data_IF_390611154259
#
_entry.id   IF_390611154259
#
_cell.length_a   1.000
_cell.length_b   1.000
_cell.length_c   1.000
_cell.angle_alpha   90.00
_cell.angle_beta   90.00
_cell.angle_gamma   90.00
#
_symmetry.space_group_name_H-M   'P 1'
#
loop_
_entity.id
_entity.type
_entity.pdbx_description
1 polymer ?
#
# COMPACT_ATOMS: atom_id res chain seq x y z
N UNK A 1 -21.22 -13.45 -0.79
CA UNK A 1 -20.46 -14.24 0.91
C UNK A 1 -20.11 -12.21 0.87
N UNK A 2 -19.65 -11.72 0.10
CA UNK A 2 -19.02 -10.02 0.48
C UNK A 2 -20.26 -9.46 0.55
N UNK A 3 -19.71 -8.24 1.26
CA UNK A 3 -21.11 -7.10 1.77
C UNK A 3 -20.07 -5.74 1.79
N UNK A 4 -20.61 -4.92 1.17
CA UNK A 4 -19.95 -3.53 1.05
C UNK A 4 -20.71 -2.63 2.28
N UNK A 5 -19.63 -2.50 3.61
CA UNK A 5 -20.29 -1.65 4.76
C UNK A 5 -19.67 -0.40 4.32
N UNK A 6 -20.77 0.78 4.82
CA UNK A 6 -20.78 2.02 5.22
C UNK A 6 -19.30 2.30 5.76
N UNK A 7 -18.57 3.33 5.74
CA UNK A 7 -17.29 3.86 6.70
C UNK A 7 -18.16 4.69 7.57
N UNK A 8 -17.37 5.00 8.62
CA UNK A 8 -17.86 5.52 10.12
C UNK A 8 -18.81 7.11 9.60
N UNK A 9 -19.76 7.82 9.88
CA UNK A 9 -20.16 8.88 9.37
C UNK A 9 -19.28 10.29 9.47
N UNK A 10 -18.63 9.39 10.56
CA UNK A 10 -17.48 11.01 10.44
C UNK A 10 -16.04 10.64 10.20
N UNK A 11 -16.07 9.74 9.28
CA UNK A 11 -14.61 9.72 8.29
C UNK A 11 -14.40 10.80 7.16
N UNK A 12 -13.19 10.63 7.13
CA UNK A 12 -12.84 12.09 6.27
C UNK A 12 -13.55 11.74 4.92
N UNK A 13 -13.66 12.51 4.50
CA UNK A 13 -13.94 12.41 2.38
C UNK A 13 -12.68 11.81 1.71
N UNK A 14 -11.65 12.26 2.21
CA UNK A 14 -10.26 11.50 1.60
C UNK A 14 -9.87 9.76 2.18
N UNK A 15 -11.01 9.40 2.84
CA UNK A 15 -10.64 8.01 3.44
C UNK A 15 -11.74 7.19 2.51
N UNK A 16 -12.65 7.47 1.85
CA UNK A 16 -13.74 6.80 0.88
C UNK A 16 -12.59 7.51 -0.53
N UNK A 17 -12.17 8.20 -1.14
CA UNK A 17 -11.39 7.76 -2.18
C UNK A 17 -10.14 7.12 -2.14
N UNK A 18 -9.78 7.34 -1.11
CA UNK A 18 -8.43 6.48 -0.86
C UNK A 18 -8.76 4.70 -1.31
N UNK A 19 -9.68 4.15 -0.48
CA UNK A 19 -10.03 2.96 -0.57
C UNK A 19 -10.76 2.43 -1.85
N UNK A 20 -11.83 3.79 -2.47
CA UNK A 20 -12.33 3.65 -4.10
C UNK A 20 -10.87 3.19 -4.44
N UNK A 21 -9.94 4.33 -4.65
CA UNK A 21 -8.86 4.08 -5.57
C UNK A 21 -8.05 3.09 -5.50
N UNK A 22 -7.81 2.33 -4.30
CA UNK A 22 -7.30 0.85 -4.81
C UNK A 22 -8.37 0.08 -5.21
N UNK A 23 -9.69 -0.04 -4.86
CA UNK A 23 -10.29 -1.02 -5.49
C UNK A 23 -11.06 -0.89 -7.14
N UNK A 24 -10.76 0.67 -7.29
CA UNK A 24 -10.60 0.47 -9.12
C UNK A 24 -9.59 0.21 -9.32
N UNK A 25 -8.18 -0.16 -9.22
CA UNK A 25 -7.28 -1.03 -9.89
C UNK A 25 -8.03 -2.51 -10.06
N UNK A 26 -8.58 -3.03 -9.34
CA UNK A 26 -8.91 -4.73 -9.76
C UNK A 26 -9.77 -4.70 -11.30
N UNK A 27 -9.22 -5.56 -11.91
CA UNK A 27 -9.70 -5.94 -13.36
C UNK A 27 -9.01 -5.09 -14.37
N UNK A 28 -8.03 -3.71 -13.81
CA UNK A 28 -7.18 -3.04 -14.69
C UNK A 28 -5.85 -3.14 -14.94
N UNK A 29 -5.46 -3.47 -13.25
CA UNK A 29 -3.66 -4.10 -13.63
C UNK A 29 -3.85 -5.58 -13.39
N UNK A 30 -3.52 -6.21 -14.44
CA UNK A 30 -3.95 -8.08 -14.61
C UNK A 30 -2.58 -8.62 -14.54
N UNK A 31 -1.50 -7.73 -14.34
CA UNK A 31 0.11 -8.17 -14.37
C UNK A 31 0.65 -7.95 -13.12
N UNK A 32 2.12 -7.96 -12.76
CA UNK A 32 2.76 -7.92 -11.81
C UNK A 32 4.49 -8.13 -12.65
N UNK A 33 4.74 -6.82 -12.85
CA UNK A 33 6.42 -6.61 -13.14
C UNK A 33 7.16 -5.55 -12.06
N UNK A 34 8.18 -6.14 -11.54
CA UNK A 34 8.63 -5.48 -10.62
C UNK A 34 10.13 -5.22 -11.32
N UNK A 35 10.22 -5.03 -12.90
CA UNK A 35 11.40 -4.43 -13.51
C UNK A 35 11.43 -2.75 -13.15
N UNK A 36 12.96 -2.38 -13.05
CA UNK A 36 13.17 -1.23 -13.20
C UNK A 36 12.51 -0.40 -14.39
N UNK A 37 11.93 0.53 -14.35
CA UNK A 37 11.52 1.55 -15.09
C UNK A 37 11.71 3.17 -14.75
N UNK A 38 12.35 3.43 -15.85
CA UNK A 38 12.23 5.23 -16.07
C UNK A 38 10.88 5.73 -16.53
N UNK A 39 10.56 6.32 -15.38
CA UNK A 39 8.68 6.92 -14.86
C UNK A 39 9.34 8.83 -15.12
N UNK A 40 8.26 9.52 -15.37
CA UNK A 40 8.38 10.46 -14.94
C UNK A 40 8.13 11.32 -13.82
N UNK A 41 8.79 12.88 -12.94
CA UNK A 41 8.11 12.77 -12.11
C UNK A 41 7.89 14.52 -11.69
N UNK A 42 6.96 14.67 -10.57
CA UNK A 42 6.25 13.79 -10.07
C UNK A 42 5.43 13.32 -10.71
N UNK A 43 4.82 12.26 -10.54
CA UNK A 43 3.64 11.95 -10.60
C UNK A 43 3.46 10.69 -11.84
N UNK A 44 4.53 10.02 -11.68
CA UNK A 44 4.72 9.14 -12.79
C UNK A 44 4.45 7.61 -12.49
N UNK A 45 3.66 7.29 -13.31
CA UNK A 45 3.65 5.36 -12.77
C UNK A 45 3.97 4.89 -14.09
N UNK A 46 4.18 3.44 -13.82
CA UNK A 46 4.03 2.42 -14.86
C UNK A 46 2.63 2.40 -15.66
N UNK A 47 3.00 1.64 -16.67
CA UNK A 47 1.13 1.57 -17.28
C UNK A 47 0.28 0.94 -16.32
N UNK A 48 -1.58 1.60 -16.35
CA UNK A 48 -2.37 0.52 -15.40
C UNK A 48 -2.26 -0.67 -15.06
N UNK A 49 -2.01 -1.68 -16.52
CA UNK A 49 -2.44 -3.07 -16.72
C UNK A 49 -1.08 -3.63 -16.23
N UNK A 50 -0.29 -2.84 -15.71
CA UNK A 50 0.90 -3.60 -15.14
C UNK A 50 1.54 -3.00 -13.63
N UNK A 51 1.81 -3.56 -12.32
CA UNK A 51 2.75 -2.99 -11.49
C UNK A 51 3.18 -3.71 -10.35
N UNK A 52 3.63 -3.28 -9.03
CA UNK A 52 3.81 -4.36 -7.85
C UNK A 52 2.65 -3.85 -6.83
N UNK A 53 3.24 -4.58 -5.48
CA UNK A 53 1.93 -4.16 -4.47
C UNK A 53 1.83 -2.97 -4.12
N UNK A 54 3.12 -2.09 -4.16
CA UNK A 54 3.01 -0.90 -3.92
C UNK A 54 2.38 0.41 -4.63
N UNK A 55 2.22 -0.24 -5.76
CA UNK A 55 1.82 0.75 -6.64
C UNK A 55 0.38 0.86 -6.86
N UNK A 56 -0.44 -0.08 -6.01
CA UNK A 56 -1.80 0.01 -5.82
C UNK A 56 -1.95 1.17 -4.66
N UNK A 57 -1.25 1.22 -3.46
CA UNK A 57 -1.24 2.27 -2.44
C UNK A 57 -0.63 3.26 -3.28
N UNK A 58 -0.13 3.75 -3.84
CA UNK A 58 0.47 5.12 -4.45
C UNK A 58 -0.69 5.65 -5.59
N UNK A 59 -0.99 4.51 -5.89
CA UNK A 59 -2.39 5.08 -7.21
C UNK A 59 -3.69 5.40 -6.37
N UNK A 60 -3.93 4.76 -5.22
CA UNK A 60 -5.05 5.11 -4.52
C UNK A 60 -4.88 6.20 -3.42
N UNK A 61 -3.23 7.03 -3.07
CA UNK A 61 -3.64 7.74 -2.16
C UNK A 61 -3.60 9.09 -3.65
N UNK A 62 -2.92 8.70 -4.99
CA UNK A 62 -3.41 9.63 -5.70
C UNK A 62 -4.75 10.21 -6.04
N UNK A 63 -5.48 9.16 -5.53
CA UNK A 63 -7.20 9.86 -5.76
C UNK A 63 -7.74 11.18 -4.83
N UNK A 64 -6.21 11.13 -3.82
CA UNK A 64 -6.74 12.71 -2.71
C UNK A 64 -5.51 13.59 -3.00
N UNK A 65 -4.93 13.59 -4.23
CA UNK A 65 -3.81 14.20 -4.66
C UNK A 65 -2.65 13.88 -3.80
N UNK A 66 -2.21 13.07 -3.20
CA UNK A 66 -1.28 12.65 -2.63
C UNK A 66 -0.11 11.89 -3.28
N UNK A 67 0.69 12.77 -3.34
CA UNK A 67 1.74 11.93 -4.32
C UNK A 67 3.00 10.89 -3.74
N UNK A 68 2.64 9.70 -3.21
CA UNK A 68 4.06 8.85 -2.51
C UNK A 68 5.46 8.77 -3.54
N UNK A 69 4.94 8.87 -4.76
CA UNK A 69 6.72 8.98 -5.23
C UNK A 69 7.14 10.16 -4.89
N UNK A 70 7.01 11.46 -4.90
CA UNK A 70 7.35 12.71 -4.53
C UNK A 70 7.59 12.48 -2.86
N UNK A 71 6.60 12.61 -2.22
CA UNK A 71 6.64 12.66 -0.78
C UNK A 71 8.15 11.50 0.09
N UNK A 72 7.94 10.45 -0.49
CA UNK A 72 8.35 8.92 -0.20
C UNK A 72 9.96 10.26 -0.95
N UNK A 73 10.60 9.95 -1.86
CA UNK A 73 11.56 10.59 -2.40
C UNK A 73 11.98 11.76 -2.02
N UNK A 74 10.98 12.70 -1.16
CA UNK A 74 11.64 13.94 -0.97
C UNK A 74 12.00 13.66 0.77
N UNK A 75 11.22 13.02 1.34
CA UNK A 75 11.97 12.95 2.63
C UNK A 75 13.17 11.88 2.56
N UNK A 76 13.24 11.03 1.78
CA UNK A 76 14.53 10.00 1.46
C UNK A 76 15.53 11.25 1.55
N UNK A 77 15.30 12.24 -0.02
CA UNK A 77 16.85 12.77 -0.10
C UNK A 77 16.77 13.60 1.04
N UNK A 78 16.39 13.83 2.41
CA UNK A 78 16.60 14.59 3.21
C UNK A 78 16.76 13.59 4.58
N UNK A 79 16.93 12.66 4.58
CA UNK A 79 17.11 11.39 5.31
C UNK A 79 17.28 10.16 5.18
N UNK A 80 18.36 10.23 4.21
CA UNK A 80 18.67 9.29 3.27
C UNK A 80 19.21 7.92 4.15
N UNK A 81 19.95 8.22 5.21
CA UNK A 81 20.53 7.39 6.37
C UNK A 81 19.34 6.51 7.26
N UNK A 82 17.93 7.33 7.39
CA UNK A 82 17.12 6.62 7.88
C UNK A 82 15.89 5.21 7.27
N UNK A 83 16.51 5.23 6.08
CA UNK A 83 15.57 4.41 5.18
C UNK A 83 16.60 3.26 4.81
N UNK A 84 16.16 2.27 4.22
CA UNK A 84 16.76 1.02 4.45
C UNK A 84 17.83 0.75 3.01
N UNK A 85 19.44 0.17 3.73
CA UNK A 85 20.54 0.49 2.69
C UNK A 85 20.46 -0.76 1.56
N UNK A 86 19.27 -1.49 1.37
CA UNK A 86 19.63 -2.63 1.23
C UNK A 86 20.01 -3.20 -0.53
N UNK A 87 19.97 -2.27 -1.36
CA UNK A 87 20.51 -2.14 -2.96
C UNK A 87 21.33 -1.53 -2.91
N UNK A 88 22.08 -1.57 -1.90
CA UNK A 88 23.66 -0.67 -2.24
C UNK A 88 24.16 0.89 -3.13
N UNK A 89 22.50 1.75 -2.82
CA UNK A 89 22.73 3.05 -3.43
C UNK A 89 22.94 3.95 -2.86
N UNK A 90 24.19 4.92 -3.41
CA UNK A 90 24.32 6.03 -2.82
C UNK A 90 23.54 6.91 -2.82
N UNK A 91 22.50 6.85 -3.41
CA UNK A 91 21.47 8.09 -2.77
C UNK A 91 19.57 7.39 -3.35
N UNK A 92 19.21 8.42 -3.57
CA UNK A 92 17.84 8.34 -3.64
C UNK A 92 17.46 8.09 -5.08
N UNK A 93 16.43 7.45 -5.65
CA UNK A 93 15.80 7.27 -6.75
C UNK A 93 14.45 7.39 -7.48
N UNK A 94 13.62 8.49 -7.71
CA UNK A 94 12.63 8.83 -8.06
C UNK A 94 12.20 7.74 -8.80
N UNK A 95 12.43 7.04 -9.74
CA UNK A 95 11.84 5.81 -10.49
C UNK A 95 11.34 4.59 -9.69
N UNK A 96 11.95 4.56 -8.64
CA UNK A 96 11.91 3.22 -7.37
C UNK A 96 11.58 3.22 -6.06
N UNK A 97 12.26 4.52 -5.74
CA UNK A 97 11.98 4.51 -4.31
C UNK A 97 10.27 4.85 -3.38
N UNK A 98 9.33 5.14 -4.22
CA UNK A 98 7.82 4.46 -3.39
C UNK A 98 7.78 3.29 -3.99
N UNK A 99 7.98 2.54 -5.31
CA UNK A 99 8.03 1.18 -5.26
C UNK A 99 9.01 -0.20 -4.28
N UNK A 100 9.28 0.28 -3.21
CA UNK A 100 9.77 -0.27 -1.94
C UNK A 100 8.91 -0.33 -0.90
N UNK A 101 8.41 -1.67 -1.03
CA UNK A 101 7.82 -1.53 0.40
C UNK A 101 8.68 -1.53 1.88
N UNK A 102 9.59 -1.71 1.98
CA UNK A 102 10.20 -0.84 3.13
C UNK A 102 10.82 0.46 3.25
N UNK A 103 10.55 1.55 1.89
CA UNK A 103 10.77 2.49 2.00
C UNK A 103 9.40 3.21 2.61
N UNK A 104 8.11 2.68 1.60
CA UNK A 104 7.38 3.25 2.08
C UNK A 104 6.84 2.63 3.55
N UNK A 105 6.92 1.59 4.08
CA UNK A 105 7.24 1.27 5.50
C UNK A 105 7.70 2.53 6.67
N UNK A 106 8.87 3.09 6.10
CA UNK A 106 9.84 3.71 6.64
C UNK A 106 9.45 5.44 6.75
N UNK A 107 9.17 5.71 5.83
CA UNK A 107 8.16 7.23 5.27
C UNK A 107 6.86 6.96 6.35
N UNK A 108 5.78 6.08 6.19
CA UNK A 108 4.63 6.09 6.72
C UNK A 108 5.11 6.10 8.79
N UNK A 109 5.93 5.90 9.02
CA UNK A 109 6.91 5.27 10.11
C UNK A 109 7.03 7.03 10.71
N UNK A 110 7.76 7.14 10.22
CA UNK A 110 8.37 9.19 10.12
C UNK A 110 7.12 9.64 9.74
N UNK A 111 5.99 9.98 9.15
CA UNK A 111 5.08 10.38 8.95
C UNK A 111 4.01 10.38 10.72
N UNK A 112 4.48 9.43 11.62
CA UNK A 112 3.92 9.00 13.02
C UNK A 112 2.66 8.29 12.41
N UNK A 113 2.26 7.51 11.30
CA UNK A 113 1.20 6.70 10.85
C UNK A 113 0.54 5.60 11.40
N UNK A 114 2.10 4.80 12.47
CA UNK A 114 2.17 3.67 12.50
C UNK A 114 1.51 3.17 13.71
N UNK A 115 0.65 2.06 13.71
CA UNK A 115 -0.18 1.72 14.51
C UNK A 115 0.28 0.07 15.36
N UNK A 116 0.18 -0.20 16.43
CA UNK A 116 0.15 -1.71 16.89
C UNK A 116 -0.06 -2.77 16.02
N UNK A 117 0.77 -3.81 15.93
CA UNK A 117 0.74 -4.82 15.09
C UNK A 117 -0.71 -5.84 16.00
N UNK A 118 -1.44 -6.07 15.34
CA UNK A 118 -2.73 -7.02 16.32
C UNK A 118 -2.82 -8.43 15.67
N UNK A 119 -3.18 -9.04 16.66
CA UNK A 119 -4.21 -10.64 16.08
C UNK A 119 -4.99 -10.24 16.00
N UNK A 120 -6.18 -9.79 17.11
CA UNK A 120 -7.19 -9.31 16.85
C UNK A 120 -7.77 -8.55 15.48
N UNK A 121 -9.05 -9.03 14.86
CA UNK A 121 -9.93 -8.78 13.50
C UNK A 121 -10.19 -6.95 13.52
N UNK A 122 -10.50 -6.46 15.39
CA UNK A 122 -10.85 -5.53 15.24
C UNK A 122 -10.10 -4.23 15.39
N UNK A 123 -9.04 -4.23 15.36
CA UNK A 123 -7.86 -3.72 15.43
C UNK A 123 -7.29 -3.20 13.84
N UNK A 124 -8.11 -3.69 13.08
CA UNK A 124 -7.77 -3.07 11.41
C UNK A 124 -8.84 -2.77 10.71
N UNK A 125 -8.89 -1.49 10.52
CA UNK A 125 -10.17 -1.15 9.79
C UNK A 125 -9.53 -0.12 8.53
N UNK A 126 -11.15 -0.28 7.25
CA UNK A 126 -10.92 0.25 6.02
C UNK A 126 -10.20 1.54 6.19
N UNK A 127 -8.79 1.47 5.11
CA UNK A 127 -8.58 2.28 4.87
C UNK A 127 -6.84 2.00 5.14
N UNK A 128 -6.88 1.39 6.77
CA UNK A 128 -5.48 0.88 6.97
C UNK A 128 -4.23 0.48 5.87
N UNK A 129 -3.02 0.52 6.01
CA UNK A 129 -2.22 0.27 5.21
C UNK A 129 -1.42 -1.22 6.04
N UNK A 130 -1.52 -2.28 5.70
CA UNK A 130 -0.95 -3.51 6.11
C UNK A 130 0.19 -3.93 5.27
N UNK A 131 1.29 -4.25 6.20
CA UNK A 131 2.76 -4.75 5.17
C UNK A 131 3.00 -6.29 5.76
N UNK A 132 3.34 -7.47 5.07
CA UNK A 132 3.73 -8.57 5.70
C UNK A 132 5.10 -8.82 4.85
N UNK A 133 5.69 -9.70 5.83
CA UNK A 133 6.66 -10.79 5.28
C UNK A 133 6.20 -12.49 4.45
N UNK A 134 6.23 -12.76 3.18
CA UNK A 134 5.83 -13.40 2.52
C UNK A 134 7.07 -14.66 2.27
N UNK A 135 8.11 -14.27 3.45
CA UNK A 135 9.35 -15.51 3.66
C UNK A 135 10.54 -15.09 1.99
N UNK A 136 11.42 -15.47 2.29
CA UNK A 136 12.66 -15.46 1.44
C UNK A 136 12.97 -14.29 1.05
N UNK A 137 12.82 -12.79 2.14
CA UNK A 137 12.99 -11.74 1.76
C UNK A 137 11.97 -10.90 1.23
N UNK A 138 10.94 -11.61 0.37
CA UNK A 138 9.82 -10.90 0.16
C UNK A 138 8.87 -10.27 0.72
N UNK A 139 8.77 -8.70 0.82
CA UNK A 139 7.96 -8.11 1.25
C UNK A 139 6.34 -7.59 0.53
N UNK A 140 5.70 -7.46 1.22
CA UNK A 140 4.45 -7.05 0.77
C UNK A 140 3.23 -6.16 1.31
N UNK A 141 2.52 -5.78 0.51
CA UNK A 141 1.50 -4.60 0.80
C UNK A 141 0.97 -4.74 0.75
N UNK A 142 -0.25 -3.98 1.39
CA UNK A 142 -1.90 -3.78 0.78
C UNK A 142 -2.91 -3.13 1.91
N UNK A 143 -4.41 -2.52 1.32
CA UNK A 143 -5.25 -1.70 2.02
C UNK A 143 -6.19 -2.56 2.56
N UNK A 144 -6.60 -2.15 3.82
CA UNK A 144 -7.82 -3.25 4.16
C UNK A 144 -8.92 -2.25 3.21
N UNK A 145 -9.87 -2.82 2.80
CA UNK A 145 -10.97 -2.15 2.34
C UNK A 145 -12.47 -2.46 2.63
N UNK A 146 -13.19 -1.34 2.36
CA UNK A 146 -14.72 -1.59 2.99
C UNK A 146 -15.57 -2.66 2.60
N UNK A 147 -15.19 -3.76 2.23
CA UNK A 147 -15.64 -5.28 1.90
C UNK A 147 -15.47 -5.93 2.69
N UNK A 148 -16.83 -6.01 3.77
CA UNK A 148 -16.90 -7.60 4.76
C UNK A 148 -17.22 -8.85 3.80
N UNK A 149 -16.22 -9.61 4.66
CA UNK A 149 -16.58 -10.95 3.98
C UNK A 149 -16.86 -12.35 5.24
N UNK A 150 -18.17 -12.20 4.97
CA UNK A 150 -18.88 -13.31 5.92
C UNK A 150 -18.05 -14.63 6.43
N UNK A 151 -17.44 -15.41 5.63
CA UNK A 151 -16.98 -16.46 6.44
C UNK A 151 -16.29 -16.27 7.64
N UNK A 152 -14.97 -15.20 7.22
CA UNK A 152 -13.42 -15.31 8.16
C UNK A 152 -14.51 -13.90 8.96
N UNK A 153 -15.63 -13.87 9.14
CA UNK A 153 -15.74 -12.08 9.57
C UNK A 153 -14.96 -10.62 9.75
N UNK A 154 -14.17 -10.23 8.43
CA UNK A 154 -13.41 -9.49 8.11
C UNK A 154 -13.60 -8.93 6.97
N UNK A 155 -13.04 -7.78 6.85
CA UNK A 155 -12.57 -6.51 5.78
C UNK A 155 -11.40 -7.49 4.82
N UNK A 156 -11.80 -7.37 3.75
CA UNK A 156 -10.99 -8.04 2.68
C UNK A 156 -9.89 -6.52 2.41
N UNK A 157 -8.32 -7.69 1.64
CA UNK A 157 -7.22 -6.69 1.57
C UNK A 157 -7.59 -6.55 0.22
N UNK A 158 -7.31 -4.79 -0.56
CA UNK A 158 -6.47 -5.24 -1.74
C UNK A 158 -5.52 -5.10 -2.28
N UNK A 159 -4.73 -5.64 -2.94
CA UNK A 159 -3.25 -5.74 -3.40
C UNK A 159 -2.66 -6.38 -4.55
N UNK A 160 -1.90 -6.14 -5.17
CA UNK A 160 -1.33 -6.74 -6.24
C UNK A 160 -0.28 -8.07 -6.22
N UNK A 161 -0.79 -8.92 -6.46
CA UNK A 161 0.06 -10.18 -6.69
C UNK A 161 0.24 -10.85 -7.54
N UNK A 162 1.34 -11.84 -8.49
CA UNK A 162 1.20 -12.35 -9.86
C UNK A 162 0.11 -12.29 -10.63
N UNK A 163 -0.80 -12.59 -10.73
CA UNK A 163 -1.75 -12.15 -11.83
C UNK A 163 -2.72 -10.80 -11.68
N UNK A 164 -1.83 -9.64 -11.63
CA UNK A 164 -2.66 -8.25 -11.19
C UNK A 164 -2.92 -8.06 -9.85
N UNK A 165 -4.00 -6.75 -9.54
CA UNK A 165 -4.52 -6.06 -8.62
C UNK A 165 -5.64 -6.86 -8.55
N UNK A 166 -6.33 -7.70 -7.13
CA UNK A 166 -7.11 -8.31 -6.30
C UNK A 166 -7.68 -7.88 -5.31
N UNK A 167 -8.57 -8.55 -4.90
CA UNK A 167 -9.46 -8.29 -3.21
C UNK A 167 -9.63 -9.92 -2.50
N UNK A 168 -8.54 -10.01 -1.64
CA UNK A 168 -8.26 -11.62 -0.92
C UNK A 168 -8.80 -11.20 0.36
N UNK A 169 -9.06 -12.65 1.42
CA UNK A 169 -9.07 -12.63 2.90
C UNK A 169 -7.75 -13.38 2.56
N UNK A 170 -6.47 -11.85 2.92
CA UNK A 170 -5.29 -12.39 3.34
C UNK A 170 -4.34 -11.72 4.67
N UNK A 171 -5.58 -11.15 5.53
CA UNK A 171 -4.90 -9.88 6.06
C UNK A 171 -4.10 -10.93 7.81
N UNK A 172 -4.32 -12.13 8.04
CA UNK A 172 -3.76 -13.34 8.67
C UNK A 172 -3.00 -14.22 7.75
N UNK A 173 -3.04 -14.15 6.81
CA UNK A 173 -2.56 -15.53 5.70
C UNK A 173 -0.79 -15.56 5.72
N UNK A 174 -0.16 -14.08 6.45
CA UNK A 174 1.50 -14.20 5.96
C UNK A 174 1.48 -13.31 7.71
N UNK A 175 2.89 -13.31 8.02
CA UNK A 175 3.43 -12.29 9.08
C UNK A 175 3.13 -11.39 8.68
N UNK A 176 2.52 -10.30 9.30
CA UNK A 176 2.49 -9.19 9.63
C UNK A 176 3.74 -8.40 9.97
N UNK A 177 4.14 -7.24 9.44
CA UNK A 177 5.60 -6.39 9.64
C UNK A 177 5.06 -5.22 9.55
N UNK A 178 4.21 -5.15 9.39
CA UNK A 178 3.45 -3.16 9.52
C UNK A 178 2.47 -3.06 9.74
N UNK A 179 2.02 -1.74 10.29
CA UNK A 179 0.23 -1.48 10.19
C UNK A 179 0.13 -0.07 10.42
N UNK A 180 -0.29 0.63 9.62
CA UNK A 180 -0.53 2.39 9.32
C UNK A 180 -1.67 2.60 9.35
N UNK A 181 -2.18 3.66 9.64
CA UNK A 181 -3.25 4.53 9.45
C UNK A 181 -3.28 6.08 9.05
N UNK A 182 -3.56 6.32 7.74
CA UNK A 182 -2.67 7.78 7.16
C UNK A 182 -4.35 8.57 7.31
N UNK A 183 -5.59 8.43 7.42
CA UNK A 183 -6.60 9.86 7.43
C UNK A 183 -7.35 9.03 8.84
#
# INVERSE_FOLDING_TARGET
MTEATSLPANSSPSLKLVIDGAVDQVGKTTSYDASYQKIDYPNGDVPIETGVCSDVIVRAFRKVGIDLQKDVHEDMKRNFSAYPTRWGLSGTDANIDHRRVPNLMTYFTRQGKSLPISDRNDNFLPGDIVTWDLGLGSEHIGMIVNVWYKPSQRYLIVHNIGAGTRMDDVLFAWKITGHYRYF
#
